data_IF_942834971530
#
_entry.id   IF_942834971530
#
_cell.length_a   1.000
_cell.length_b   1.000
_cell.length_c   1.000
_cell.angle_alpha   90.00
_cell.angle_beta   90.00
_cell.angle_gamma   90.00
#
_symmetry.space_group_name_H-M   'P 1'
#
loop_
_entity.id
_entity.type
_entity.pdbx_description
1 polymer ?
#
# COMPACT_ATOMS: atom_id res chain seq x y z
N UNK A 1 -9.55 -21.60 -4.87
CA UNK A 1 -9.25 -20.18 -5.28
C UNK A 1 -8.40 -19.18 -4.25
N UNK A 2 -6.86 -18.97 -4.55
CA UNK A 2 -6.24 -18.06 -3.71
C UNK A 2 -7.43 -16.78 -3.64
N UNK A 3 -7.11 -16.24 -2.83
CA UNK A 3 -8.02 -15.04 -1.97
C UNK A 3 -7.02 -14.11 -2.46
N UNK A 4 -7.54 -13.03 -3.84
CA UNK A 4 -6.53 -11.99 -3.49
C UNK A 4 -6.05 -11.33 -2.47
N UNK A 5 -5.09 -11.13 -2.06
CA UNK A 5 -4.74 -10.08 -0.32
C UNK A 5 -4.98 -8.74 -1.08
N UNK A 6 -5.80 -8.02 -0.58
CA UNK A 6 -5.89 -6.84 -1.82
C UNK A 6 -4.88 -5.97 -1.11
N UNK A 7 -3.91 -6.06 -0.10
CA UNK A 7 -2.53 -4.80 -0.07
C UNK A 7 -1.64 -5.81 1.23
N UNK A 8 -0.51 -5.36 1.43
CA UNK A 8 0.65 -5.60 2.47
C UNK A 8 1.14 -4.18 2.84
N UNK A 9 0.88 -3.76 4.41
CA UNK A 9 1.34 -2.47 4.88
C UNK A 9 2.77 -2.50 5.23
N UNK A 10 3.50 -1.64 4.88
CA UNK A 10 4.83 -1.31 5.41
C UNK A 10 5.32 0.13 6.07
N UNK A 11 5.83 0.29 7.29
CA UNK A 11 6.27 1.60 8.36
C UNK A 11 7.41 1.96 7.94
N UNK A 12 7.69 3.15 7.85
CA UNK A 12 9.08 3.08 7.71
C UNK A 12 9.31 4.22 8.80
N UNK A 13 10.19 3.89 9.62
CA UNK A 13 10.42 4.60 10.79
C UNK A 13 11.44 5.63 10.71
N UNK A 14 11.26 7.06 11.27
CA UNK A 14 12.49 7.89 12.04
C UNK A 14 13.89 6.96 12.75
N UNK A 15 14.75 8.04 13.31
CA UNK A 15 15.76 7.25 14.60
C UNK A 15 14.60 7.60 15.95
N UNK A 16 13.64 8.28 15.78
CA UNK A 16 12.59 8.60 17.26
C UNK A 16 11.86 7.44 17.75
N UNK A 17 11.97 6.50 16.24
CA UNK A 17 10.71 5.11 16.33
C UNK A 17 9.19 6.13 16.14
N UNK A 18 9.33 7.21 14.92
CA UNK A 18 7.88 7.90 14.33
C UNK A 18 7.81 7.36 13.08
N UNK A 19 6.51 6.70 12.46
CA UNK A 19 6.37 6.58 11.73
C UNK A 19 6.44 8.16 10.55
N UNK A 20 7.61 7.91 9.66
CA UNK A 20 7.23 8.95 8.01
C UNK A 20 6.80 8.54 7.14
N UNK A 21 6.76 7.24 6.54
CA UNK A 21 6.05 6.92 5.25
C UNK A 21 5.35 5.32 5.62
N UNK A 22 4.77 5.46 4.38
CA UNK A 22 3.46 4.31 4.97
C UNK A 22 3.50 3.63 3.26
N UNK A 23 3.53 2.58 3.25
CA UNK A 23 3.47 1.85 1.92
C UNK A 23 2.37 0.81 2.28
N UNK A 24 1.91 0.83 0.88
CA UNK A 24 0.84 -0.51 0.66
C UNK A 24 1.00 -0.90 -0.81
N UNK A 25 1.69 -2.12 -0.30
CA UNK A 25 1.88 -3.34 -1.83
C UNK A 25 1.03 -3.72 -2.50
N UNK A 26 0.18 -3.89 -3.84
CA UNK A 26 -0.73 -4.09 -4.40
C UNK A 26 -0.29 -6.00 -4.41
N UNK A 27 -0.78 -7.10 -3.85
CA UNK A 27 -0.90 -8.25 -3.72
C UNK A 27 -1.51 -9.05 -4.70
N UNK A 28 -0.96 -9.38 -5.76
CA UNK A 28 -1.56 -10.78 -6.63
C UNK A 28 -2.59 -11.91 -6.12
N UNK A 29 -1.69 -12.57 -4.88
CA UNK A 29 -1.78 -13.61 -4.38
C UNK A 29 -1.15 -13.17 -2.75
N UNK A 30 -2.22 -13.77 -1.53
CA UNK A 30 -1.71 -13.64 -0.39
C UNK A 30 -1.07 -14.90 0.19
N UNK A 31 0.13 -15.26 0.67
CA UNK A 31 0.44 -16.15 1.24
C UNK A 31 1.36 -15.70 2.25
N UNK A 32 1.97 -17.39 3.16
CA UNK A 32 2.70 -17.47 4.05
C UNK A 32 3.61 -18.45 3.90
N UNK A 33 4.98 -18.21 3.89
CA UNK A 33 5.81 -17.20 3.72
C UNK A 33 6.08 -16.43 2.73
N UNK A 34 5.30 -16.68 1.41
CA UNK A 34 5.33 -15.64 0.17
C UNK A 34 4.40 -15.04 0.03
N UNK A 35 4.26 -13.74 -0.48
CA UNK A 35 3.16 -13.33 -1.41
C UNK A 35 3.62 -13.15 -2.94
N UNK A 36 2.78 -12.92 -3.22
CA UNK A 36 3.05 -12.48 -5.19
C UNK A 36 2.67 -11.20 -5.28
N UNK A 37 3.93 -10.51 -5.55
CA UNK A 37 3.67 -8.58 -6.07
C UNK A 37 3.17 -8.90 -7.38
N UNK A 38 2.35 -7.88 -7.28
CA UNK A 38 1.76 -7.06 -7.98
C UNK A 38 2.61 -5.69 -8.85
N UNK A 39 3.39 -5.42 -8.31
CA UNK A 39 4.24 -4.42 -9.10
C UNK A 39 3.93 -3.26 -8.47
N UNK A 40 2.35 -2.72 -8.47
CA UNK A 40 2.51 -1.51 -7.63
C UNK A 40 2.55 -0.80 -6.44
N UNK A 41 3.08 -0.10 -5.99
CA UNK A 41 2.99 0.60 -4.50
C UNK A 41 2.24 1.36 -4.48
N UNK A 42 1.14 2.08 -3.16
CA UNK A 42 0.74 3.29 -2.92
C UNK A 42 1.75 3.82 -1.77
N UNK A 43 2.45 4.95 -1.83
CA UNK A 43 3.49 5.54 -0.55
C UNK A 43 2.70 6.65 -0.53
N UNK A 44 2.70 7.20 1.09
CA UNK A 44 2.24 8.24 1.78
C UNK A 44 2.85 8.82 2.75
N UNK A 45 3.07 10.02 3.20
CA UNK A 45 3.78 10.65 4.21
C UNK A 45 3.08 10.01 5.54
N UNK A 46 3.05 9.43 6.59
CA UNK A 46 2.96 9.67 7.98
C UNK A 46 3.01 10.98 8.24
N UNK A 47 1.93 11.50 9.13
CA UNK A 47 2.15 12.73 9.86
C UNK A 47 0.56 12.36 11.18
N UNK A 48 1.01 13.41 12.01
CA UNK A 48 0.09 13.41 13.27
C UNK A 48 -1.07 14.47 12.91
N UNK A 49 -2.36 14.44 12.99
CA UNK A 49 -3.57 15.10 12.39
C UNK A 49 -3.69 16.11 14.23
N UNK A 50 -4.33 17.14 14.06
CA UNK A 50 -4.38 18.22 15.01
C UNK A 50 -5.04 17.74 16.36
N UNK A 51 -5.45 16.34 16.37
CA UNK A 51 -6.02 15.61 17.52
C UNK A 51 -5.12 14.65 17.68
N UNK A 52 -3.62 14.60 17.06
CA UNK A 52 -2.85 13.24 17.57
C UNK A 52 -2.22 12.26 16.74
N UNK A 53 -3.79 12.00 15.91
CA UNK A 53 -3.65 10.96 15.29
C UNK A 53 -2.60 10.84 13.94
N UNK A 54 -2.36 9.47 13.78
CA UNK A 54 -1.68 9.15 12.70
C UNK A 54 -2.69 9.01 11.48
N UNK A 55 -2.17 9.90 10.12
CA UNK A 55 -3.07 10.14 9.45
C UNK A 55 -1.85 10.08 7.89
N UNK A 56 -2.26 9.52 6.55
CA UNK A 56 -1.47 9.78 5.65
C UNK A 56 -2.06 10.90 4.79
N UNK A 57 -0.61 11.60 4.36
CA UNK A 57 -0.61 12.81 3.86
C UNK A 57 -0.09 12.32 2.07
N UNK A 58 -0.57 13.04 0.85
CA UNK A 58 -0.11 12.99 -0.24
C UNK A 58 0.31 11.41 -0.97
N UNK A 59 -0.73 10.49 -0.84
CA UNK A 59 -0.68 9.17 -1.44
C UNK A 59 -0.40 9.78 -3.65
N UNK A 60 0.59 8.61 -3.34
CA UNK A 60 1.28 8.75 -4.61
C UNK A 60 1.36 7.02 -5.18
N UNK A 61 0.98 6.67 -5.97
CA UNK A 61 1.17 4.93 -6.87
C UNK A 61 2.58 5.42 -7.48
N UNK A 62 3.36 4.28 -7.28
CA UNK A 62 5.08 4.05 -7.22
C UNK A 62 4.79 2.90 -8.16
N UNK A 63 6.10 2.80 -8.95
CA UNK A 63 6.51 1.36 -9.80
C UNK A 63 5.56 0.77 -10.88
N UNK A 64 4.95 2.15 -11.33
CA UNK A 64 4.46 1.70 -12.68
C UNK A 64 5.14 1.79 -13.83
N UNK A 65 6.78 2.36 -13.88
CA UNK A 65 7.28 1.32 -14.85
C UNK A 65 7.82 -0.14 -14.69
N UNK A 66 7.76 -0.98 -13.44
CA UNK A 66 7.34 -1.87 -13.51
C UNK A 66 6.57 -2.96 -14.10
N UNK A 67 5.36 -2.04 -13.57
CA UNK A 67 3.77 -2.74 -14.51
C UNK A 67 4.35 -2.68 -15.82
N UNK A 68 4.53 -1.69 -16.15
CA UNK A 68 4.92 -1.56 -17.62
C UNK A 68 5.81 -2.65 -18.36
N UNK A 69 6.97 -3.00 -18.13
CA UNK A 69 7.89 -3.50 -18.26
C UNK A 69 7.56 -4.77 -18.34
N UNK A 70 6.85 -5.25 -16.83
CA UNK A 70 6.36 -6.96 -17.07
C UNK A 70 5.22 -7.27 -18.13
N UNK A 71 4.84 -6.38 -18.55
CA UNK A 71 3.42 -6.41 -19.26
C UNK A 71 4.04 -6.64 -20.83
N UNK A 72 5.18 -5.61 -20.88
CA UNK A 72 6.00 -5.87 -22.49
C UNK A 72 7.01 -6.67 -22.29
N UNK A 73 7.41 -7.60 -21.35
CA UNK A 73 8.13 -8.92 -21.06
C UNK A 73 7.02 -10.07 -21.23
N UNK A 74 5.69 -9.49 -21.22
CA UNK A 74 4.64 -10.81 -21.29
C UNK A 74 4.48 -11.90 -20.30
N UNK A 75 5.38 -11.05 -19.24
CA UNK A 75 5.31 -12.24 -17.32
C UNK A 75 3.68 -11.75 -17.22
N UNK A 76 3.01 -10.94 -17.17
CA UNK A 76 1.59 -10.83 -16.88
C UNK A 76 0.83 -10.21 -18.27
N UNK A 77 -0.37 -10.17 -18.18
CA UNK A 77 -1.39 -10.04 -19.08
C UNK A 77 -1.87 -8.90 -18.75
N UNK A 78 -2.49 -8.12 -19.83
CA UNK A 78 -3.67 -6.70 -19.86
C UNK A 78 -4.42 -6.60 -18.59
N UNK A 79 -5.37 -7.97 -18.31
CA UNK A 79 -5.93 -7.70 -17.36
C UNK A 79 -5.52 -7.96 -16.16
N UNK A 80 -4.06 -8.46 -15.81
CA UNK A 80 -3.71 -8.63 -14.43
C UNK A 80 -3.06 -6.76 -14.05
N UNK A 81 -2.50 -6.22 -15.53
CA UNK A 81 -1.97 -5.04 -15.41
C UNK A 81 -3.51 -4.18 -14.76
N UNK A 82 -4.47 -4.36 -15.70
CA UNK A 82 -5.40 -3.29 -15.36
C UNK A 82 -5.74 -3.38 -14.01
N UNK A 83 -5.64 -4.55 -13.52
CA UNK A 83 -6.33 -5.23 -12.15
C UNK A 83 -5.40 -4.52 -11.49
N UNK A 84 -4.27 -4.48 -11.13
CA UNK A 84 -3.09 -3.64 -10.24
C UNK A 84 -3.44 -2.46 -10.18
N UNK A 85 -3.83 -1.54 -11.50
CA UNK A 85 -4.00 -0.30 -11.64
C UNK A 85 -5.24 0.03 -10.69
N UNK A 86 -6.42 -0.83 -11.06
CA UNK A 86 -7.61 -0.70 -10.08
C UNK A 86 -7.42 -0.76 -8.61
N UNK A 87 -7.02 -1.52 -7.97
CA UNK A 87 -6.48 -2.04 -6.70
C UNK A 87 -5.67 -0.41 -6.17
N UNK A 88 -4.15 -0.27 -7.32
CA UNK A 88 -3.65 0.58 -6.69
C UNK A 88 -4.76 2.44 -6.41
N UNK A 89 -5.31 2.76 -7.62
CA UNK A 89 -6.29 3.63 -7.71
C UNK A 89 -7.45 3.51 -6.19
N UNK A 90 -7.74 2.41 -5.87
CA UNK A 90 -8.60 1.81 -4.70
C UNK A 90 -8.12 2.25 -3.78
N UNK A 91 -6.94 2.25 -3.32
CA UNK A 91 -6.43 2.27 -2.03
C UNK A 91 -5.46 4.14 -1.80
N UNK A 92 -5.20 4.46 -2.86
CA UNK A 92 -5.46 5.77 -3.09
C UNK A 92 -6.34 6.41 -2.84
N UNK A 93 -7.51 6.26 -3.04
CA UNK A 93 -9.23 6.85 -2.56
C UNK A 93 -9.41 6.35 -1.31
N UNK A 94 -8.61 5.59 -0.78
CA UNK A 94 -9.23 5.16 0.87
C UNK A 94 -8.27 5.45 1.55
N UNK A 95 -7.07 6.34 1.08
CA UNK A 95 -5.96 6.76 1.81
C UNK A 95 -6.44 8.22 1.59
N UNK A 96 -6.66 8.62 0.71
CA UNK A 96 -7.40 10.38 0.79
C UNK A 96 -8.90 10.55 1.25
N UNK A 97 -10.38 9.43 1.49
CA UNK A 97 -11.37 9.33 2.30
C UNK A 97 -10.70 9.28 3.76
N UNK A 98 -9.19 8.80 4.32
CA UNK A 98 -9.37 8.02 5.14
C UNK A 98 -10.10 7.47 6.29
N UNK A 99 -10.46 6.19 5.15
CA UNK A 99 -11.00 4.96 5.28
C UNK A 99 -10.28 3.48 5.03
N UNK A 100 -8.58 4.36 5.04
CA UNK A 100 -7.63 2.78 4.70
C UNK A 100 -6.96 2.29 5.92
N UNK A 101 -7.74 1.04 6.26
CA UNK A 101 -7.93 0.21 7.33
C UNK A 101 -6.32 -0.10 8.22
N UNK A 102 -5.69 -0.29 7.24
CA UNK A 102 -4.09 -0.23 7.91
C UNK A 102 -3.83 0.70 8.71
N UNK A 103 -4.08 1.57 8.52
CA UNK A 103 -3.77 3.31 9.69
C UNK A 103 -4.79 2.76 10.97
N UNK A 104 -5.86 1.96 10.80
CA UNK A 104 -6.28 2.54 12.27
C UNK A 104 -5.39 0.84 13.07
N UNK A 105 -4.48 0.09 12.20
CA UNK A 105 -3.79 -0.78 12.90
C UNK A 105 -2.25 -0.48 13.51
N UNK A 106 -1.86 0.79 12.52
CA UNK A 106 -0.66 1.60 13.25
C UNK A 106 -1.24 2.14 13.86
N UNK A 107 -2.41 2.56 14.02
CA UNK A 107 -2.69 3.65 14.85
C UNK A 107 -2.87 3.25 16.44
N UNK A 108 -3.30 1.66 16.55
CA UNK A 108 -3.29 1.15 17.66
C UNK A 108 -2.22 0.60 18.08
N UNK A 109 -0.81 0.20 17.36
CA UNK A 109 0.12 -0.36 17.22
C UNK A 109 1.35 0.83 18.44
N UNK A 110 1.00 2.17 17.51
CA UNK A 110 1.85 3.38 18.18
C UNK A 110 1.30 3.77 19.43
N UNK A 111 -0.02 3.49 19.44
CA UNK A 111 -0.43 4.09 20.62
C UNK A 111 -0.40 2.93 22.32
N UNK A 112 -0.20 2.03 21.81
CA UNK A 112 0.43 0.80 22.93
C UNK A 112 1.54 1.10 23.62
N UNK A 113 2.86 2.07 23.00
CA UNK A 113 4.31 2.40 23.25
C UNK A 113 4.31 3.92 23.83
#
# INVERSE_FOLDING_TARGET
MPKHGDRTGLVCLNAADEPVWCYADVIAEAGFPWTSDAYLDVISLASRDRAGRWTALNPVIIDQEDLENALKAGTITANESKWAETVAARILEEIATQTYRPFDELQAFFQGR
#
